data_IF_397126251077
#
_entry.id   IF_397126251077
#
_cell.length_a   1.000
_cell.length_b   1.000
_cell.length_c   1.000
_cell.angle_alpha   90.00
_cell.angle_beta   90.00
_cell.angle_gamma   90.00
#
_symmetry.space_group_name_H-M   'P 1'
#
loop_
_entity.id
_entity.type
_entity.pdbx_description
1 polymer ?
#
# COMPACT_ATOMS: atom_id res chain seq x y z
N UNK A 1 9.00 20.16 32.25
CA UNK A 1 7.96 20.66 30.66
C UNK A 1 7.49 19.80 30.29
N UNK A 2 6.20 19.50 30.75
CA UNK A 2 5.77 17.96 29.99
C UNK A 2 5.07 18.46 28.52
N UNK A 3 5.92 17.58 27.70
CA UNK A 3 5.22 18.14 26.09
C UNK A 3 4.09 16.65 26.43
N UNK A 4 2.92 17.61 26.28
CA UNK A 4 1.71 16.90 26.53
C UNK A 4 1.89 15.65 25.10
N UNK A 5 1.73 14.85 24.86
CA UNK A 5 1.88 13.96 23.95
C UNK A 5 0.70 14.12 22.58
N UNK A 6 -0.07 15.28 22.35
CA UNK A 6 -1.32 15.46 21.55
C UNK A 6 -0.80 15.28 20.39
N UNK A 7 0.31 15.41 20.00
CA UNK A 7 0.90 15.92 18.81
C UNK A 7 1.57 15.20 17.90
N UNK A 8 2.25 13.86 18.31
CA UNK A 8 2.13 12.77 17.39
C UNK A 8 1.53 11.61 16.75
N UNK A 9 1.17 12.30 15.43
CA UNK A 9 0.41 12.15 14.80
C UNK A 9 0.53 11.76 12.80
N UNK A 10 0.59 11.01 12.54
CA UNK A 10 0.32 11.22 10.85
C UNK A 10 -0.84 11.68 10.19
N UNK A 11 -0.76 13.01 9.74
CA UNK A 11 -2.60 13.22 8.92
C UNK A 11 -1.84 12.59 7.47
N UNK A 12 -2.48 12.06 7.12
CA UNK A 12 -3.10 11.41 5.61
C UNK A 12 -4.55 11.33 4.98
N UNK A 13 -4.58 12.40 3.77
CA UNK A 13 -5.48 12.46 3.23
C UNK A 13 -6.33 11.37 2.90
N UNK A 14 -7.74 11.33 3.15
CA UNK A 14 -8.49 10.31 3.50
C UNK A 14 -9.16 9.40 2.17
N UNK A 15 -8.49 9.90 0.65
CA UNK A 15 -8.61 9.71 -0.41
C UNK A 15 -7.51 8.98 -0.99
N UNK A 16 -6.32 9.46 -0.50
CA UNK A 16 -4.96 8.43 -1.12
C UNK A 16 -5.16 7.28 0.09
N UNK A 17 -5.02 7.82 1.29
CA UNK A 17 -5.33 6.25 2.22
C UNK A 17 -6.04 5.30 1.79
N UNK A 18 -7.51 5.67 1.13
CA UNK A 18 -8.22 4.83 0.47
C UNK A 18 -7.61 3.99 -0.03
N UNK A 19 -6.92 4.44 -1.39
CA UNK A 19 -6.39 4.47 -2.48
C UNK A 19 -5.55 3.46 -2.22
N UNK A 20 -4.00 3.63 -1.74
CA UNK A 20 -3.04 3.17 -0.77
C UNK A 20 -3.30 2.12 -0.46
N UNK A 21 -4.56 1.94 0.46
CA UNK A 21 -4.76 0.23 1.00
C UNK A 21 -5.80 -0.44 0.41
N UNK A 22 -6.76 -0.06 -0.65
CA UNK A 22 -7.55 -0.73 -1.76
C UNK A 22 -6.87 -1.72 -2.48
N UNK A 23 -5.74 -0.62 -3.09
CA UNK A 23 -4.41 -1.39 -4.10
C UNK A 23 -3.66 -2.53 -3.19
N UNK A 24 -2.72 -2.49 -1.96
CA UNK A 24 -2.51 -2.80 -1.28
C UNK A 24 -3.22 -4.68 -1.18
N UNK A 25 -4.51 -4.33 -0.88
CA UNK A 25 -5.50 -5.24 -0.54
C UNK A 25 -5.61 -5.86 -1.51
N UNK A 26 -5.76 -5.75 -3.14
CA UNK A 26 -5.48 -6.73 -3.96
C UNK A 26 -4.44 -7.92 -4.23
N UNK A 27 -3.23 -7.39 -3.69
CA UNK A 27 -1.76 -8.15 -3.33
C UNK A 27 -1.63 -9.34 -2.52
N UNK A 28 -2.79 -8.77 -1.42
CA UNK A 28 -2.70 -9.42 0.05
C UNK A 28 -2.94 -10.90 0.03
N UNK A 29 -2.40 -11.87 0.22
CA UNK A 29 -2.56 -12.99 0.24
C UNK A 29 -3.73 -13.58 0.35
N UNK A 30 -4.50 -15.02 0.17
CA UNK A 30 -5.57 -15.47 0.84
C UNK A 30 -5.39 -16.55 1.82
N UNK A 31 -4.24 -16.97 2.19
CA UNK A 31 -4.27 -18.25 2.95
C UNK A 31 -3.76 -18.22 4.02
N UNK A 32 -4.72 -18.71 5.13
CA UNK A 32 -4.78 -18.53 5.94
C UNK A 32 -3.79 -18.94 7.03
N UNK A 33 -3.12 -20.00 6.47
CA UNK A 33 -1.39 -20.66 6.88
C UNK A 33 -0.57 -19.57 6.82
N UNK A 34 -0.24 -18.43 6.36
CA UNK A 34 0.46 -17.71 5.81
C UNK A 34 0.22 -16.36 5.97
N UNK A 35 -0.08 -15.85 7.44
CA UNK A 35 -1.22 -14.69 7.50
C UNK A 35 -0.16 -13.28 7.69
N UNK A 36 1.17 -13.95 7.28
CA UNK A 36 2.29 -12.35 7.15
C UNK A 36 1.87 -12.05 5.64
N UNK A 37 2.15 -12.48 4.81
CA UNK A 37 0.86 -13.15 3.67
C UNK A 37 -0.48 -12.26 3.69
N UNK A 38 -0.99 -12.77 4.12
CA UNK A 38 -2.26 -12.15 4.19
C UNK A 38 -2.75 -10.85 4.91
N UNK A 39 -1.30 -9.93 4.67
CA UNK A 39 -1.69 -9.18 5.24
C UNK A 39 -0.79 -7.17 4.40
N UNK A 40 -1.26 -6.13 4.80
CA UNK A 40 -0.58 -5.10 4.71
C UNK A 40 0.38 -4.54 5.77
N UNK A 41 1.73 -4.63 5.24
CA UNK A 41 2.76 -3.25 5.69
C UNK A 41 2.33 -2.14 5.73
N UNK A 42 2.33 -1.44 6.35
CA UNK A 42 2.29 0.37 6.65
C UNK A 42 3.81 0.64 7.52
N UNK A 43 4.37 1.48 6.98
CA UNK A 43 5.40 2.07 6.99
C UNK A 43 5.67 3.43 7.26
N UNK A 44 5.53 4.60 8.10
CA UNK A 44 6.08 5.64 7.91
C UNK A 44 7.56 6.00 8.11
N UNK A 45 8.13 6.59 7.19
CA UNK A 45 9.74 6.92 7.17
C UNK A 45 10.03 8.15 6.41
N UNK A 46 10.18 8.83 7.33
CA UNK A 46 10.51 10.10 7.69
C UNK A 46 9.17 10.90 6.65
N UNK A 47 9.31 11.58 5.43
CA UNK A 47 8.41 12.53 4.98
C UNK A 47 7.23 11.31 4.18
N UNK A 48 7.30 10.22 3.96
CA UNK A 48 6.63 9.29 3.49
C UNK A 48 5.98 8.21 4.51
N UNK A 49 4.51 7.53 3.49
CA UNK A 49 3.65 6.39 4.23
C UNK A 49 3.71 5.98 2.80
N UNK A 50 4.39 4.46 3.35
CA UNK A 50 4.29 3.44 2.10
C UNK A 50 3.35 2.45 2.73
N UNK A 51 2.97 1.66 1.95
CA UNK A 51 2.39 0.48 2.26
C UNK A 51 2.64 -0.75 0.85
N UNK A 52 2.84 -1.54 1.63
CA UNK A 52 3.24 -2.73 0.99
C UNK A 52 2.34 -4.34 1.20
N UNK A 53 2.19 -5.16 0.18
CA UNK A 53 1.62 -5.85 0.24
C UNK A 53 1.56 -7.25 -0.78
N UNK A 54 2.05 -8.63 -0.72
CA UNK A 54 2.41 -10.05 -1.36
C UNK A 54 2.12 -11.24 -1.13
N UNK A 55 1.32 -11.72 -2.37
CA UNK A 55 1.38 -13.29 -2.23
C UNK A 55 2.44 -14.15 -2.55
N UNK A 56 3.25 -13.98 -3.00
CA UNK A 56 4.75 -14.14 -3.44
C UNK A 56 4.85 -14.20 -5.27
N UNK A 57 3.16 -14.08 -5.63
CA UNK A 57 3.39 -13.58 -6.94
C UNK A 57 3.19 -12.90 -7.60
N UNK A 58 3.16 -11.56 -6.90
CA UNK A 58 2.97 -10.55 -7.02
C UNK A 58 3.42 -9.47 -5.93
N UNK A 59 3.43 -7.96 -6.31
CA UNK A 59 3.74 -7.02 -5.12
C UNK A 59 2.99 -6.13 -5.28
N UNK A 60 2.07 -5.59 -4.52
CA UNK A 60 1.95 -3.83 -4.47
C UNK A 60 2.26 -2.89 -3.57
N UNK A 61 3.67 -1.95 -4.10
CA UNK A 61 3.64 -1.19 -3.14
C UNK A 61 2.97 0.45 -3.47
N UNK A 62 2.55 1.34 -2.43
CA UNK A 62 2.40 2.01 -2.34
C UNK A 62 2.89 3.12 -1.52
N UNK A 63 3.42 4.04 -2.31
CA UNK A 63 4.31 5.41 -1.58
C UNK A 63 3.40 7.30 -1.68
N UNK A 64 2.99 7.16 -0.56
CA UNK A 64 2.05 8.71 0.05
C UNK A 64 3.23 9.54 0.39
N UNK A 65 3.55 10.43 -0.18
CA UNK A 65 3.96 11.55 -0.04
C UNK A 65 3.26 12.57 0.81
N UNK A 66 4.22 12.92 2.42
CA UNK A 66 3.31 13.78 3.22
C UNK A 66 3.99 14.61 3.22
N UNK A 67 3.03 16.06 3.45
CA UNK A 67 3.09 17.67 3.72
C UNK A 67 4.50 17.80 4.38
N UNK A 68 5.20 18.28 4.77
CA UNK A 68 6.14 18.59 5.81
C UNK A 68 5.69 19.36 7.02
N UNK A 69 4.73 20.43 6.94
CA UNK A 69 3.90 20.80 7.94
C UNK A 69 3.12 19.74 9.43
N UNK A 70 2.54 18.85 8.50
CA UNK A 70 1.42 17.67 8.69
C UNK A 70 2.43 16.51 9.68
N UNK A 71 4.14 16.54 9.88
CA UNK A 71 4.85 15.63 10.08
C UNK A 71 6.02 15.78 10.69
N UNK A 72 5.57 15.58 12.42
CA UNK A 72 6.68 15.52 13.40
C UNK A 72 6.69 14.46 13.99
N UNK A 73 5.26 13.07 13.01
CA UNK A 73 5.89 11.56 13.42
C UNK A 73 7.48 11.06 13.49
N UNK A 74 7.49 10.10 14.97
CA UNK A 74 8.74 9.12 14.64
C UNK A 74 8.30 8.33 13.61
N UNK A 75 9.37 7.89 12.98
CA UNK A 75 9.48 6.90 12.10
C UNK A 75 8.80 5.39 12.76
N UNK A 76 7.75 4.79 12.04
CA UNK A 76 6.75 3.36 12.73
C UNK A 76 6.64 2.76 11.27
N UNK A 77 6.94 1.45 11.98
CA UNK A 77 6.15 -0.23 10.83
C UNK A 77 5.60 -0.59 11.27
N UNK A 78 4.13 -0.73 11.13
CA UNK A 78 3.67 -2.47 11.05
C UNK A 78 2.68 -3.11 10.51
N UNK A 79 2.36 -4.29 10.66
CA UNK A 79 1.92 -4.71 9.63
C UNK A 79 0.63 -5.19 9.93
N UNK A 80 -0.49 -5.02 9.18
CA UNK A 80 -1.99 -5.62 9.69
C UNK A 80 -3.04 -6.57 9.03
N UNK A 81 -3.69 -7.42 9.23
CA UNK A 81 -4.40 -8.01 8.80
C UNK A 81 -5.31 -7.64 7.54
N UNK A 82 -5.19 -8.45 6.62
CA UNK A 82 -6.35 -8.09 5.60
C UNK A 82 -7.58 -7.87 5.92
N UNK A 83 -7.94 -8.86 7.25
CA UNK A 83 -9.57 -7.87 7.48
C UNK A 83 -9.05 -6.47 8.38
N UNK A 84 -8.08 -6.10 9.23
CA UNK A 84 -7.84 -5.05 9.69
C UNK A 84 -8.40 -4.05 8.99
N UNK A 85 -7.41 -4.28 7.69
CA UNK A 85 -7.06 -2.90 6.46
C UNK A 85 -8.14 -2.86 5.92
N UNK A 86 -9.16 -4.06 5.69
CA UNK A 86 -10.18 -3.99 5.11
C UNK A 86 -11.90 -3.08 5.62
N UNK A 87 -11.69 -3.29 7.35
CA UNK A 87 -12.17 -2.69 8.49
C UNK A 87 -12.38 -0.90 8.34
N UNK A 88 -10.22 -0.69 8.28
CA UNK A 88 -10.00 0.68 8.08
C UNK A 88 -10.75 0.90 6.92
N UNK A 89 -10.40 0.92 5.67
CA UNK A 89 -11.22 0.73 4.21
C UNK A 89 -12.68 1.62 4.64
N UNK A 90 -13.37 0.55 5.23
CA UNK A 90 -14.82 1.02 5.42
C UNK A 90 -15.27 1.73 6.29
N UNK A 91 -13.92 2.45 7.20
CA UNK A 91 -14.23 3.15 7.98
C UNK A 91 -13.60 4.94 8.02
N UNK A 92 -12.92 4.77 6.60
CA UNK A 92 -12.37 5.74 5.70
C UNK A 92 -13.80 6.80 5.69
N UNK A 93 -13.43 8.42 5.96
CA UNK A 93 -14.49 9.19 5.58
C UNK A 93 -14.76 9.60 3.51
N UNK A 94 -16.23 9.31 3.22
CA UNK A 94 -16.27 9.68 1.84
C UNK A 94 -16.13 10.87 1.47
N UNK A 95 -15.82 11.24 0.62
CA UNK A 95 -16.14 12.31 -0.64
C UNK A 95 -17.59 12.95 -0.29
N UNK A 96 -18.05 14.30 0.44
CA UNK A 96 -18.66 14.95 -0.49
C UNK A 96 -18.99 15.29 -2.02
N UNK A 97 -19.90 15.73 -2.28
CA UNK A 97 -20.01 16.29 -3.74
C UNK A 97 -19.39 17.86 -3.26
N UNK A 98 -18.35 18.35 -4.54
CA UNK A 98 -17.46 19.14 -4.67
C UNK A 98 -16.54 19.00 -2.89
N UNK A 99 -16.71 18.35 -2.30
CA UNK A 99 -15.56 18.69 -1.00
C UNK A 99 -14.86 17.54 -0.68
N UNK A 100 -13.39 17.30 -1.02
CA UNK A 100 -12.56 16.80 -0.28
C UNK A 100 -12.97 15.63 1.21
N UNK A 101 -12.43 14.78 1.39
CA UNK A 101 -13.12 14.20 3.01
C UNK A 101 -11.79 14.81 3.79
N UNK A 102 -12.16 14.61 5.15
CA UNK A 102 -11.20 15.01 6.09
C UNK A 102 -10.23 14.13 6.01
N UNK A 103 -9.26 14.73 6.47
CA UNK A 103 -7.31 13.55 6.47
C UNK A 103 -8.10 13.02 7.50
N UNK A 104 -6.96 11.74 7.92
CA UNK A 104 -7.40 10.91 8.70
C UNK A 104 -5.61 10.87 9.45
N UNK A 105 -6.03 10.62 11.02
CA UNK A 105 -4.71 10.38 11.96
C UNK A 105 -4.63 9.40 12.02
N UNK A 106 -3.46 8.80 12.25
CA UNK A 106 -2.54 7.64 12.18
C UNK A 106 -1.60 8.25 13.43
N UNK A 107 -1.67 6.95 14.14
CA UNK A 107 -0.44 7.19 15.59
C UNK A 107 -0.27 5.79 15.86
N UNK A 108 0.97 5.43 16.49
CA UNK A 108 1.38 3.94 16.68
C UNK A 108 1.55 4.77 18.07
N UNK A 109 0.95 3.76 19.26
CA UNK A 109 1.46 3.62 20.74
C UNK A 109 0.75 2.28 21.23
N UNK A 110 1.88 1.90 22.46
CA UNK A 110 2.14 0.36 22.43
C UNK A 110 2.13 -0.29 21.27
N UNK A 111 3.30 -0.27 20.25
CA UNK A 111 3.00 -0.89 19.70
C UNK A 111 1.90 -1.13 18.47
N UNK A 112 0.36 -0.97 18.84
CA UNK A 112 -1.13 -0.58 18.31
C UNK A 112 -1.17 0.46 17.30
N UNK A 113 -1.71 0.24 16.23
CA UNK A 113 -2.29 1.11 15.24
C UNK A 113 -3.18 1.85 15.79
N UNK A 114 -3.68 3.08 15.93
CA UNK A 114 -4.58 3.73 16.46
C UNK A 114 -4.64 4.78 15.19
N UNK A 115 -6.22 4.73 14.55
CA UNK A 115 -6.21 5.49 13.52
C UNK A 115 -7.81 6.52 13.41
N UNK A 116 -7.41 7.63 13.66
CA UNK A 116 -9.21 8.68 13.70
C UNK A 116 -8.89 8.93 12.65
N UNK A 117 -10.27 8.56 12.01
CA UNK A 117 -11.32 8.83 11.04
C UNK A 117 -11.89 9.96 11.07
N UNK A 118 -12.39 10.72 11.87
CA UNK A 118 -12.93 11.95 12.35
C UNK A 118 -15.01 10.99 12.23
N UNK A 119 -15.18 9.97 12.09
CA UNK A 119 -16.18 9.24 12.21
C UNK A 119 -15.89 7.79 13.34
N UNK A 120 -14.88 7.44 13.04
CA UNK A 120 -15.00 6.13 13.68
C UNK A 120 -12.63 6.42 14.72
N UNK A 121 -12.95 5.59 15.62
CA UNK A 121 -11.56 5.64 16.17
C UNK A 121 -11.15 4.03 16.46
N UNK A 122 -10.10 3.51 15.00
CA UNK A 122 -9.99 2.15 15.30
C UNK A 122 -8.50 1.79 15.96
N UNK A 123 -8.66 1.25 16.66
CA UNK A 123 -7.18 0.02 17.40
C UNK A 123 -7.14 -1.27 16.88
N UNK A 124 -6.72 -1.32 15.65
CA UNK A 124 -5.38 -1.84 14.77
C UNK A 124 -4.44 -2.91 15.55
N UNK A 125 -4.13 -3.97 16.18
CA UNK A 125 -3.41 -4.95 16.80
C UNK A 125 -2.49 -5.41 15.73
N UNK A 126 -1.04 -5.37 15.48
CA UNK A 126 -0.31 -5.71 14.16
C UNK A 126 0.20 -7.20 14.30
N UNK A 127 0.21 -7.70 13.39
CA UNK A 127 0.32 -9.53 13.26
C UNK A 127 2.14 -9.29 13.52
N UNK A 128 2.41 -10.20 14.65
CA UNK A 128 3.82 -10.42 14.90
C UNK A 128 4.82 -11.58 13.68
N UNK A 129 5.23 -11.42 13.58
CA UNK A 129 6.20 -12.27 12.67
C UNK A 129 7.00 -10.66 11.47
N UNK A 130 8.25 -11.00 10.45
CA UNK A 130 8.68 -10.27 9.55
C UNK A 130 7.60 -10.82 8.32
N UNK A 131 7.62 -9.85 7.93
CA UNK A 131 6.98 -9.12 6.38
C UNK A 131 7.93 -9.97 5.15
N UNK A 132 8.03 -10.24 4.29
CA UNK A 132 8.91 -10.68 3.26
C UNK A 132 9.44 -9.00 2.91
N UNK A 133 10.87 -8.97 2.55
CA UNK A 133 11.80 -7.93 2.51
C UNK A 133 11.92 -7.60 0.51
N UNK A 134 10.79 -6.97 0.14
CA UNK A 134 9.68 -6.70 -0.84
C UNK A 134 11.07 -5.76 -1.86
N UNK A 135 11.63 -4.57 -1.10
CA UNK A 135 12.48 -3.55 -2.02
C UNK A 135 13.48 -3.66 -2.96
N UNK A 136 14.37 -5.17 -2.34
CA UNK A 136 15.50 -5.33 -3.46
C UNK A 136 14.72 -6.16 -4.20
N UNK A 137 13.46 -6.71 -4.99
CA UNK A 137 12.80 -7.44 -5.94
C UNK A 137 12.24 -6.49 -7.17
N UNK A 138 12.29 -5.14 -6.66
CA UNK A 138 12.36 -4.20 -7.50
C UNK A 138 12.87 -4.25 -9.50
N UNK A 139 12.97 -4.70 -10.39
CA UNK A 139 13.91 -4.42 -11.33
C UNK A 139 14.45 -3.14 -11.85
N UNK A 140 15.36 -3.00 -12.01
CA UNK A 140 16.29 -1.97 -12.44
C UNK A 140 16.74 -2.25 -13.98
N UNK A 141 16.73 -3.49 -14.20
CA UNK A 141 17.25 -3.79 -15.54
C UNK A 141 16.28 -4.13 -16.81
N UNK A 142 16.27 -3.71 -17.46
CA UNK A 142 15.69 -3.98 -19.29
C UNK A 142 16.38 -5.13 -19.80
N UNK A 143 15.82 -6.54 -19.87
CA UNK A 143 16.52 -7.54 -20.45
C UNK A 143 15.31 -8.15 -21.88
N UNK A 144 15.54 -8.02 -22.88
CA UNK A 144 14.15 -8.49 -23.66
C UNK A 144 14.18 -10.33 -23.98
N UNK A 145 13.26 -10.23 -23.64
CA UNK A 145 12.68 -11.75 -24.40
C UNK A 145 11.64 -11.62 -25.25
N UNK A 146 11.81 -13.06 -26.09
CA UNK A 146 10.64 -13.19 -27.23
C UNK A 146 9.21 -13.68 -26.41
N UNK A 147 9.34 -13.81 -25.51
CA UNK A 147 8.03 -14.55 -24.79
C UNK A 147 8.02 -14.48 -23.37
N UNK A 148 6.70 -14.03 -22.56
CA UNK A 148 6.78 -13.90 -21.09
C UNK A 148 5.41 -14.27 -20.92
N UNK A 149 4.79 -15.40 -19.69
CA UNK A 149 3.75 -15.86 -19.44
C UNK A 149 3.74 -14.79 -18.04
N UNK A 150 2.29 -14.59 -18.04
CA UNK A 150 1.39 -14.49 -16.47
C UNK A 150 0.62 -14.72 -15.97
N UNK A 151 -0.10 -14.85 -15.27
CA UNK A 151 -1.03 -15.16 -14.49
C UNK A 151 -2.02 -14.12 -14.71
N UNK A 152 -3.24 -14.74 -15.99
CA UNK A 152 -4.02 -13.68 -16.29
C UNK A 152 -4.99 -13.10 -15.14
N UNK A 153 -4.99 -13.35 -13.82
CA UNK A 153 -5.95 -13.12 -13.02
C UNK A 153 -5.53 -12.14 -12.44
N UNK A 154 -4.03 -12.25 -12.19
CA UNK A 154 -3.35 -11.20 -11.65
C UNK A 154 -2.96 -10.20 -12.52
N UNK A 155 -2.73 -10.12 -13.63
CA UNK A 155 -2.82 -9.14 -14.95
C UNK A 155 -3.76 -8.55 -14.75
N UNK A 156 -5.03 -8.92 -14.71
CA UNK A 156 -6.48 -8.16 -14.27
C UNK A 156 -6.72 -7.32 -13.72
N UNK A 157 -5.83 -7.53 -12.58
CA UNK A 157 -5.98 -7.24 -11.16
C UNK A 157 -5.77 -5.55 -11.21
N UNK A 158 -4.86 -5.12 -12.34
CA UNK A 158 -4.21 -3.91 -12.85
C UNK A 158 -5.29 -3.06 -12.73
N UNK A 159 -6.40 -3.43 -14.09
CA UNK A 159 -7.66 -2.52 -13.77
C UNK A 159 -8.30 -2.49 -12.86
N UNK A 160 -8.40 -3.09 -11.75
CA UNK A 160 -9.07 -2.75 -10.77
C UNK A 160 -8.12 -1.92 -9.56
N UNK A 161 -6.96 -1.86 -9.91
CA UNK A 161 -6.30 -0.79 -9.07
C UNK A 161 -6.65 0.82 -8.97
N UNK A 162 -6.72 1.69 -8.09
CA UNK A 162 -7.29 2.72 -8.06
C UNK A 162 -6.03 3.95 -8.12
N UNK A 163 -5.76 5.18 -8.46
CA UNK A 163 -5.52 6.01 -8.45
C UNK A 163 -4.85 6.47 -10.07
N UNK A 164 -5.72 5.91 -11.19
CA UNK A 164 -5.60 6.26 -12.41
C UNK A 164 -6.83 7.33 -13.08
N UNK A 165 -6.42 8.52 -13.44
CA UNK A 165 -7.40 9.39 -13.93
C UNK A 165 -7.66 9.52 -15.55
N UNK A 166 -8.89 9.03 -15.79
CA UNK A 166 -9.56 8.61 -17.09
C UNK A 166 -8.35 8.67 -18.41
N UNK A 167 -7.40 9.43 -18.50
CA UNK A 167 -6.76 9.31 -19.79
C UNK A 167 -4.93 8.64 -18.70
N UNK A 168 -4.98 8.38 -17.84
CA UNK A 168 -3.53 8.13 -17.80
C UNK A 168 -3.40 6.50 -18.26
N UNK A 169 -2.21 6.58 -18.71
CA UNK A 169 -1.21 5.08 -19.54
C UNK A 169 -1.15 4.25 -18.33
N UNK A 170 -1.02 3.12 -18.32
CA UNK A 170 -0.02 2.33 -17.37
C UNK A 170 1.02 2.55 -18.25
N UNK A 171 2.12 2.48 -17.67
CA UNK A 171 3.75 2.44 -17.78
C UNK A 171 3.75 0.83 -17.25
N UNK A 172 3.75 -0.63 -18.30
CA UNK A 172 4.67 -1.83 -18.27
C UNK A 172 5.63 -1.60 -18.55
N UNK A 173 6.75 -2.37 -17.84
CA UNK A 173 8.09 -2.83 -17.72
C UNK A 173 8.43 -4.08 -17.81
N UNK A 174 9.14 -4.71 -18.65
CA UNK A 174 9.44 -5.76 -18.70
C UNK A 174 10.99 -5.93 -18.85
N UNK A 175 11.56 -7.31 -17.73
CA UNK A 175 12.61 -7.27 -17.24
C UNK A 175 12.83 -8.84 -17.53
N UNK A 176 13.07 -9.81 -18.65
CA UNK A 176 12.75 -10.54 -19.36
C UNK A 176 12.50 -11.34 -18.23
N UNK A 177 12.80 -13.08 -17.46
CA UNK A 177 12.60 -13.71 -16.56
C UNK A 177 12.12 -13.32 -15.34
N UNK A 178 11.97 -11.77 -14.93
CA UNK A 178 11.82 -10.75 -13.64
C UNK A 178 10.58 -10.25 -13.93
N UNK A 179 10.33 -10.29 -12.41
CA UNK A 179 8.75 -9.55 -13.12
C UNK A 179 8.50 -8.17 -13.40
N UNK A 180 7.53 -8.22 -13.86
CA UNK A 180 7.02 -7.18 -14.67
C UNK A 180 6.40 -6.13 -13.92
N UNK A 181 6.83 -4.97 -14.37
CA UNK A 181 6.83 -3.99 -13.05
C UNK A 181 5.74 -2.37 -13.75
N UNK A 182 4.68 -2.39 -13.33
CA UNK A 182 3.89 -1.06 -13.39
C UNK A 182 3.86 -0.05 -12.69
N UNK A 183 4.13 1.16 -13.65
CA UNK A 183 4.28 2.56 -12.37
C UNK A 183 2.76 3.37 -12.79
N UNK A 184 2.47 3.94 -12.02
CA UNK A 184 1.72 5.23 -12.12
C UNK A 184 1.16 5.88 -10.59
N UNK A 185 0.78 6.86 -11.21
CA UNK A 185 0.46 7.76 -9.72
C UNK A 185 0.96 9.58 -10.40
N UNK A 186 0.93 10.37 -9.26
CA UNK A 186 1.38 11.76 -9.01
C UNK A 186 2.34 11.71 -7.70
N UNK A 187 2.98 13.26 -7.62
CA UNK A 187 3.70 13.53 -7.28
C UNK A 187 3.49 13.16 -5.25
N UNK A 188 2.38 13.11 -5.30
CA UNK A 188 1.52 13.02 -3.68
C UNK A 188 1.67 11.45 -3.69
N UNK A 189 1.16 10.88 -4.65
CA UNK A 189 0.75 8.86 -4.41
C UNK A 189 1.12 8.42 -5.11
N UNK A 190 2.31 7.42 -5.49
CA UNK A 190 2.94 6.69 -6.44
C UNK A 190 2.87 5.19 -5.94
N UNK A 191 2.75 4.55 -7.15
CA UNK A 191 1.97 2.44 -6.93
C UNK A 191 3.02 2.13 -8.04
N UNK A 192 3.55 1.37 -7.59
CA UNK A 192 4.10 -0.06 -8.11
C UNK A 192 3.83 -1.10 -7.98
N UNK A 193 3.04 -1.82 -9.03
CA UNK A 193 2.96 -3.44 -9.11
C UNK A 193 3.86 -3.78 -9.61
N UNK A 194 4.04 -5.30 -8.74
CA UNK A 194 5.15 -6.16 -9.45
C UNK A 194 4.22 -7.38 -9.54
N UNK A 195 4.78 -7.93 -11.28
CA UNK A 195 3.81 -9.24 -10.94
C UNK A 195 4.91 -10.55 -11.51
N UNK A 196 5.05 -11.55 -11.28
CA UNK A 196 5.84 -12.73 -11.45
C UNK A 196 5.48 -13.20 -12.30
N UNK A 197 6.51 -13.48 -13.43
CA UNK A 197 6.03 -14.59 -14.92
C UNK A 197 5.55 -15.83 -13.79
N UNK A 198 5.14 -16.63 -15.11
CA UNK A 198 4.85 -18.14 -14.95
C UNK A 198 5.89 -18.62 -16.27
N UNK A 199 6.17 -19.99 -15.57
CA UNK A 199 6.57 -20.94 -16.97
C UNK A 199 5.89 -21.25 -17.95
N UNK A 200 6.05 -20.58 -18.88
CA UNK A 200 5.98 -21.16 -20.13
C UNK A 200 6.49 -22.36 -20.76
N UNK A 201 5.21 -23.35 -20.59
CA UNK A 201 5.46 -24.59 -20.57
C UNK A 201 5.28 -24.44 -22.29
N UNK A 202 6.31 -25.04 -22.78
CA UNK A 202 6.13 -25.28 -24.22
C UNK A 202 5.50 -26.69 -24.49
#
# INVERSE_FOLDING_TARGET
MTVTLENVRTLVPATHLRDALSAALLSAGKDVFLPILAAVQVEKCGGELIFRATDRYRLTRVTITLNSEDAPSPDWMVTLSAADVKQLVNALPKPKKGQAPAPVALTVEDGILHADTGQAELRLKPLDGDFPKVDGIIPTEINPVDEIGFNPKYLADLGKMPGFDGNQSVKLRFNGPKAMRAEWGSDDVQFVYLLMPVRLNG
#
